data_IF_055441503956
#
_entry.id   IF_055441503956
#
_cell.length_a   1.000
_cell.length_b   1.000
_cell.length_c   1.000
_cell.angle_alpha   90.00
_cell.angle_beta   90.00
_cell.angle_gamma   90.00
#
_symmetry.space_group_name_H-M   'P 1'
#
loop_
_entity.id
_entity.type
_entity.pdbx_description
1 polymer ?
#
# COMPACT_ATOMS: atom_id res chain seq x y z
N UNK A 1 -9.35 8.15 -3.47
CA UNK A 1 -9.61 8.52 -4.91
C UNK A 1 -8.16 8.70 -5.49
N UNK A 2 -7.29 9.21 -5.17
CA UNK A 2 -6.10 9.26 -6.09
C UNK A 2 -5.56 8.18 -6.86
N UNK A 3 -5.19 7.21 -5.92
CA UNK A 3 -5.13 5.49 -6.04
C UNK A 3 -5.97 4.58 -6.95
N UNK A 4 -7.01 4.45 -6.47
CA UNK A 4 -8.09 3.86 -7.42
C UNK A 4 -8.19 4.40 -8.71
N UNK A 5 -7.72 5.90 -8.86
CA UNK A 5 -8.10 6.19 -10.42
C UNK A 5 -7.55 5.80 -11.13
N UNK A 6 -5.87 6.23 -10.30
CA UNK A 6 -4.69 6.08 -10.90
C UNK A 6 -4.15 5.10 -11.82
N UNK A 7 -4.28 3.93 -10.55
CA UNK A 7 -4.34 2.52 -11.17
C UNK A 7 -4.76 2.05 -11.80
N UNK A 8 -6.21 1.99 -12.50
CA UNK A 8 -7.29 1.98 -12.99
C UNK A 8 -6.94 2.11 -14.33
N UNK A 9 -5.89 4.07 -14.70
CA UNK A 9 -5.51 4.54 -15.80
C UNK A 9 -3.83 3.87 -16.32
N UNK A 10 -3.49 3.10 -15.07
CA UNK A 10 -1.99 2.32 -15.70
C UNK A 10 -2.14 1.81 -16.37
N UNK A 11 -3.38 0.68 -15.55
CA UNK A 11 -3.64 -1.06 -15.87
C UNK A 11 -4.24 -0.84 -16.93
N UNK A 12 -5.03 -0.22 -17.71
CA UNK A 12 -6.34 -0.19 -18.43
C UNK A 12 -5.03 0.62 -19.77
N UNK A 13 -4.58 1.60 -20.02
CA UNK A 13 -3.69 2.29 -20.62
C UNK A 13 -2.58 1.85 -21.07
N UNK A 14 -1.53 1.23 -19.88
CA UNK A 14 -0.59 0.56 -20.11
C UNK A 14 -0.18 -0.66 -20.22
N UNK A 15 -0.71 -1.52 -19.74
CA UNK A 15 -0.95 -2.95 -19.17
C UNK A 15 -2.17 -3.74 -20.13
N UNK A 16 -3.07 -2.71 -20.74
CA UNK A 16 -3.88 -3.62 -21.33
C UNK A 16 -4.95 -4.20 -20.59
N UNK A 17 -5.08 -4.19 -18.94
CA UNK A 17 -5.57 -4.97 -18.34
C UNK A 17 -7.00 -4.38 -18.11
N UNK A 18 -8.17 -4.37 -18.25
CA UNK A 18 -9.73 -4.20 -17.64
C UNK A 18 -10.21 -4.85 -16.73
N UNK A 19 -10.68 -4.47 -15.69
CA UNK A 19 -11.46 -4.95 -14.31
C UNK A 19 -12.80 -5.15 -14.52
N UNK A 20 -13.47 -3.97 -15.86
CA UNK A 20 -14.40 -4.53 -16.16
C UNK A 20 -15.62 -3.11 -15.07
N UNK A 21 -14.69 -2.05 -14.27
CA UNK A 21 -15.71 -1.46 -13.80
C UNK A 21 -15.39 -0.12 -13.22
N UNK A 22 -15.77 0.44 -13.11
CA UNK A 22 -15.68 2.29 -12.48
C UNK A 22 -14.45 2.19 -11.24
N UNK A 23 -13.55 2.89 -11.20
CA UNK A 23 -12.75 3.08 -10.55
C UNK A 23 -12.89 3.73 -8.95
N UNK A 24 -13.92 4.16 -9.20
CA UNK A 24 -14.66 4.81 -7.93
C UNK A 24 -15.78 4.03 -7.20
N UNK A 25 -15.99 3.97 -5.91
CA UNK A 25 -17.06 3.32 -5.63
C UNK A 25 -17.93 4.27 -5.75
N UNK A 26 -19.51 3.79 -5.82
CA UNK A 26 -20.86 4.70 -5.75
C UNK A 26 -21.26 5.66 -4.75
N UNK A 27 -20.64 5.39 -3.37
CA UNK A 27 -20.33 6.28 -2.47
C UNK A 27 -19.06 6.44 -1.73
N UNK A 28 -18.60 7.55 -1.71
CA UNK A 28 -17.23 7.60 -1.48
C UNK A 28 -16.80 7.72 -0.35
N UNK A 29 -17.03 6.56 0.52
CA UNK A 29 -16.75 6.47 2.04
C UNK A 29 -15.51 5.64 2.13
N UNK A 30 -14.83 5.93 3.12
CA UNK A 30 -13.31 5.47 3.26
C UNK A 30 -13.68 3.53 3.65
N UNK A 31 -14.91 3.14 3.83
CA UNK A 31 -15.29 1.77 3.65
C UNK A 31 -14.89 1.21 2.35
N UNK A 32 -15.90 1.82 1.65
CA UNK A 32 -16.21 2.15 -0.21
C UNK A 32 -14.85 1.35 -0.76
N UNK A 33 -14.20 2.59 -0.48
CA UNK A 33 -12.86 2.90 -1.36
C UNK A 33 -12.00 1.21 -0.80
N UNK A 34 -11.82 0.98 0.23
CA UNK A 34 -11.43 0.39 0.70
C UNK A 34 -11.89 -1.18 0.24
N UNK A 35 -13.30 -1.63 0.05
CA UNK A 35 -14.01 -3.25 -0.61
C UNK A 35 -13.07 -2.63 -2.11
N UNK A 36 -13.74 -2.18 -2.91
CA UNK A 36 -13.93 -1.45 -4.28
C UNK A 36 -12.47 -1.58 -4.49
N UNK A 37 -10.97 -1.04 -3.99
CA UNK A 37 -9.70 -0.94 -4.08
C UNK A 37 -9.12 -2.99 -4.23
N UNK A 38 -9.82 -3.48 -3.06
CA UNK A 38 -9.61 -5.20 -2.86
C UNK A 38 -10.47 -5.60 -3.80
N UNK A 39 -11.07 -5.55 -4.69
CA UNK A 39 -11.68 -6.28 -5.45
C UNK A 39 -10.95 -5.86 -7.11
N UNK A 40 -10.74 -4.59 -6.90
CA UNK A 40 -10.28 -4.45 -8.31
C UNK A 40 -8.54 -4.90 -8.43
N UNK A 41 -8.28 -4.69 -7.59
CA UNK A 41 -6.94 -5.42 -7.24
C UNK A 41 -7.00 -7.09 -7.06
N UNK A 42 -7.43 -7.89 -6.53
CA UNK A 42 -7.88 -9.35 -6.95
C UNK A 42 -8.33 -9.29 -8.42
N UNK A 43 -9.09 -8.49 -9.02
CA UNK A 43 -9.10 -8.83 -10.29
C UNK A 43 -7.62 -8.73 -11.03
N UNK A 44 -6.94 -7.89 -11.51
CA UNK A 44 -5.38 -6.87 -11.71
C UNK A 44 -4.76 -8.31 -11.14
N UNK A 45 -4.60 -8.77 -10.41
CA UNK A 45 -3.66 -10.07 -9.38
C UNK A 45 -3.79 -11.29 -10.89
N UNK A 46 -5.16 -11.57 -11.04
CA UNK A 46 -5.45 -12.69 -11.55
C UNK A 46 -5.37 -12.51 -13.36
N UNK A 47 -5.16 -11.15 -13.62
CA UNK A 47 -5.17 -11.07 -15.10
C UNK A 47 -3.58 -11.13 -15.27
N UNK A 48 -2.86 -10.59 -14.31
CA UNK A 48 -1.32 -10.33 -13.92
C UNK A 48 -0.76 -11.97 -13.84
N UNK A 49 -1.11 -12.85 -13.49
CA UNK A 49 -0.76 -13.94 -13.35
C UNK A 49 -1.27 -14.99 -14.21
N UNK A 50 -1.59 -14.87 -15.20
CA UNK A 50 -1.66 -15.26 -16.70
C UNK A 50 -0.69 -14.96 -17.80
N UNK A 51 -0.02 -13.91 -17.80
CA UNK A 51 0.93 -13.42 -18.28
C UNK A 51 1.96 -13.78 -18.13
N UNK A 52 2.38 -14.28 -19.43
CA UNK A 52 3.93 -15.20 -19.55
C UNK A 52 4.69 -13.99 -20.31
N UNK A 53 6.03 -14.62 -19.41
CA UNK A 53 7.36 -13.49 -19.70
C UNK A 53 7.87 -12.47 -21.19
N UNK A 54 7.00 -13.29 -22.34
CA UNK A 54 6.98 -12.14 -23.51
C UNK A 54 6.21 -11.19 -23.57
N UNK A 55 5.11 -10.90 -22.93
CA UNK A 55 4.72 -10.19 -22.35
C UNK A 55 5.01 -9.17 -21.37
N UNK A 56 6.01 -9.31 -20.09
CA UNK A 56 6.34 -8.57 -19.64
C UNK A 56 7.57 -7.68 -20.18
N UNK A 57 8.07 -8.81 -21.05
CA UNK A 57 9.65 -8.22 -21.50
C UNK A 57 8.95 -7.26 -23.08
N UNK A 58 7.85 -7.02 -23.45
CA UNK A 58 7.03 -6.44 -24.57
C UNK A 58 6.63 -5.33 -24.36
N UNK A 59 7.04 -4.20 -24.93
CA UNK A 59 7.02 -2.84 -24.60
C UNK A 59 5.49 -2.19 -24.91
N UNK A 60 4.97 -1.15 -24.21
CA UNK A 60 3.79 -0.26 -24.01
C UNK A 60 4.57 1.34 -23.42
N UNK A 61 3.51 1.82 -23.64
CA UNK A 61 3.48 3.13 -23.91
C UNK A 61 3.58 3.48 -22.46
N UNK A 62 4.57 4.17 -21.52
CA UNK A 62 4.70 4.91 -20.57
C UNK A 62 4.19 6.68 -20.90
N UNK A 63 3.43 6.94 -20.50
CA UNK A 63 3.16 8.07 -21.29
C UNK A 63 3.63 8.49 -22.99
N UNK A 64 4.56 9.24 -22.92
CA UNK A 64 5.19 9.34 -24.56
C UNK A 64 6.28 8.41 -25.01
N UNK A 65 6.71 7.56 -24.32
CA UNK A 65 7.82 7.15 -24.17
C UNK A 65 7.89 5.53 -23.93
N UNK A 66 8.37 5.27 -24.71
CA UNK A 66 8.54 3.22 -24.73
C UNK A 66 9.33 2.95 -23.68
N UNK A 67 8.54 1.68 -22.73
CA UNK A 67 9.26 0.77 -21.82
C UNK A 67 8.62 -0.64 -21.61
N UNK A 68 9.08 -1.24 -21.17
CA UNK A 68 8.61 -2.75 -20.98
C UNK A 68 7.71 -2.99 -19.86
N UNK A 69 6.65 -3.46 -20.09
CA UNK A 69 5.42 -3.89 -19.21
C UNK A 69 6.22 -4.46 -17.90
N UNK A 70 7.20 -4.87 -17.71
CA UNK A 70 7.84 -5.23 -16.64
C UNK A 70 8.30 -3.80 -15.96
N UNK A 71 9.17 -2.96 -16.57
CA UNK A 71 9.45 -1.94 -15.66
C UNK A 71 8.04 -0.89 -15.52
N UNK A 72 7.12 -0.69 -16.36
CA UNK A 72 6.09 0.02 -16.02
C UNK A 72 5.05 -0.41 -14.65
N UNK A 73 5.74 -1.80 -14.45
CA UNK A 73 4.86 -2.48 -13.13
C UNK A 73 5.73 -2.32 -12.16
N UNK A 74 6.72 -2.11 -12.35
CA UNK A 74 8.13 -1.42 -10.92
C UNK A 74 7.24 -0.16 -10.70
N UNK A 75 7.19 0.85 -11.32
CA UNK A 75 6.91 2.40 -11.32
C UNK A 75 5.31 2.07 -10.85
N UNK A 76 4.42 1.41 -11.06
CA UNK A 76 3.51 1.52 -10.41
C UNK A 76 3.51 1.04 -8.86
N UNK A 77 3.94 -0.06 -8.45
CA UNK A 77 4.71 -0.24 -7.42
C UNK A 77 5.22 0.60 -6.53
N UNK A 78 6.13 1.17 -7.31
CA UNK A 78 7.01 2.80 -6.56
C UNK A 78 5.89 3.84 -6.43
N UNK A 79 4.91 4.21 -6.89
CA UNK A 79 4.27 5.28 -7.06
C UNK A 79 3.17 5.04 -5.92
N UNK A 80 2.51 3.62 -5.73
CA UNK A 80 1.91 3.08 -4.57
C UNK A 80 2.41 3.32 -3.39
N UNK A 81 3.73 2.98 -3.28
CA UNK A 81 5.36 2.92 -1.90
C UNK A 81 5.04 4.84 -2.00
N UNK A 82 5.30 5.22 -2.84
CA UNK A 82 5.38 6.91 -2.13
C UNK A 82 4.21 7.65 -2.07
N UNK A 83 2.92 7.08 -2.30
CA UNK A 83 1.96 8.08 -2.16
C UNK A 83 1.10 7.58 -0.44
N UNK A 84 1.74 6.32 -0.48
CA UNK A 84 1.46 5.68 0.91
C UNK A 84 2.62 6.42 2.09
N UNK A 85 3.72 6.83 1.42
CA UNK A 85 4.48 7.30 2.62
C UNK A 85 4.08 8.61 2.64
N UNK A 86 3.66 9.42 1.81
CA UNK A 86 2.95 10.59 2.05
C UNK A 86 1.81 10.41 3.06
N UNK A 87 1.13 9.60 2.66
CA UNK A 87 -0.24 9.46 3.79
C UNK A 87 -0.01 8.86 5.26
N UNK A 88 1.14 8.31 5.55
CA UNK A 88 1.70 7.74 6.54
C UNK A 88 2.79 9.15 7.51
N UNK A 89 3.12 10.02 6.36
CA UNK A 89 3.94 11.18 7.30
C UNK A 89 2.37 12.09 8.07
N UNK A 90 1.54 12.06 6.70
CA UNK A 90 0.46 12.97 7.65
C UNK A 90 -0.68 12.40 8.83
N UNK A 91 -0.56 11.31 8.47
CA UNK A 91 -1.21 10.56 10.01
C UNK A 91 -0.21 10.21 10.80
N UNK A 92 0.99 10.31 10.70
CA UNK A 92 2.09 11.17 12.18
C UNK A 92 1.31 12.31 12.56
N UNK A 93 1.46 13.28 11.46
CA UNK A 93 1.44 15.19 11.65
C UNK A 93 -0.04 14.89 12.44
N UNK A 94 -0.77 14.10 12.46
CA UNK A 94 -2.16 14.10 13.56
C UNK A 94 -1.85 13.28 14.22
N UNK A 95 -0.94 12.58 14.82
CA UNK A 95 -0.50 11.96 16.25
C UNK A 95 -1.47 10.92 16.00
N UNK A 96 -1.61 9.83 14.98
CA UNK A 96 -2.33 8.48 14.87
C UNK A 96 -1.04 7.68 14.93
N UNK A 97 -1.89 6.89 15.41
CA UNK A 97 -0.84 5.55 15.73
C UNK A 97 -0.41 4.66 14.32
N UNK A 98 0.17 4.04 13.81
CA UNK A 98 0.82 3.51 12.78
C UNK A 98 1.33 1.95 12.64
N UNK A 99 0.63 1.31 12.06
CA UNK A 99 1.11 -0.26 11.87
C UNK A 99 2.40 -0.32 10.72
N UNK A 100 3.01 -1.20 11.01
CA UNK A 100 4.15 -1.89 9.77
C UNK A 100 4.04 -1.81 8.05
N UNK A 101 4.85 -0.83 7.80
CA UNK A 101 4.49 -0.51 6.13
C UNK A 101 5.72 -1.44 5.35
N UNK A 102 6.77 -1.25 6.00
CA UNK A 102 7.90 -2.43 5.95
C UNK A 102 8.83 -2.61 7.10
N UNK A 103 9.23 -3.55 7.43
CA UNK A 103 9.61 -4.00 8.78
C UNK A 103 9.27 -3.09 10.19
N UNK A 104 9.21 -3.15 11.08
CA UNK A 104 8.51 -2.36 12.37
C UNK A 104 9.11 -0.59 11.99
N UNK A 105 8.18 0.11 12.81
CA UNK A 105 8.04 1.66 12.60
C UNK A 105 8.89 2.30 13.37
N UNK A 106 9.46 3.10 13.17
CA UNK A 106 9.82 3.98 14.12
C UNK A 106 8.64 4.22 15.66
N UNK A 107 7.70 3.94 15.32
CA UNK A 107 6.90 4.29 16.10
C UNK A 107 6.26 3.01 17.24
N UNK A 108 6.86 1.85 16.87
CA UNK A 108 6.71 0.49 17.32
C UNK A 108 8.29 0.41 18.17
N UNK A 109 8.56 1.84 19.22
CA UNK A 109 10.27 1.39 19.45
C UNK A 109 11.34 1.58 18.48
N UNK A 110 11.14 2.00 17.29
CA UNK A 110 12.40 2.17 16.43
C UNK A 110 13.70 1.84 16.81
N UNK A 111 14.04 0.57 16.22
CA UNK A 111 15.58 0.07 16.22
C UNK A 111 15.80 -1.32 15.95
N UNK A 112 16.28 -2.06 15.14
CA UNK A 112 16.38 -3.63 15.17
C UNK A 112 16.92 -3.91 16.36
N UNK A 113 17.72 -2.84 17.45
CA UNK A 113 18.26 -3.21 18.95
C UNK A 113 17.32 -3.95 19.35
N UNK A 114 15.83 -3.20 19.21
CA UNK A 114 15.05 -3.78 20.39
C UNK A 114 13.87 -4.74 19.78
N UNK A 115 14.74 -5.63 18.87
CA UNK A 115 13.97 -6.49 17.85
C UNK A 115 12.46 -6.74 17.74
N UNK A 116 12.05 -5.26 17.55
CA UNK A 116 10.69 -4.93 17.50
C UNK A 116 9.91 -5.88 16.70
N UNK A 117 8.52 -6.71 16.76
CA UNK A 117 8.04 -7.48 15.45
C UNK A 117 7.63 -6.50 14.46
N UNK A 118 7.65 -7.31 13.05
CA UNK A 118 6.28 -6.18 12.04
C UNK A 118 5.35 -6.65 12.24
N UNK A 119 4.11 -5.75 12.49
CA UNK A 119 3.09 -5.91 13.30
C UNK A 119 2.17 -4.93 12.35
N UNK A 120 1.55 -5.76 11.09
CA UNK A 120 -0.03 -5.48 10.18
C UNK A 120 -1.00 -5.21 11.02
N UNK A 121 -2.01 -4.64 10.75
CA UNK A 121 -3.22 -4.05 10.92
C UNK A 121 -3.89 -5.22 10.91
N UNK A 122 -3.80 -5.94 10.04
CA UNK A 122 -4.54 -7.09 9.21
C UNK A 122 -3.85 -8.27 8.89
N UNK A 123 -4.29 -9.29 9.30
CA UNK A 123 -3.79 -10.61 8.48
C UNK A 123 -3.87 -10.87 7.21
N UNK A 124 -5.04 -10.38 6.69
CA UNK A 124 -5.53 -11.02 5.26
C UNK A 124 -5.89 -9.75 4.53
N UNK A 125 -6.10 -9.68 3.66
CA UNK A 125 -7.63 -8.54 2.79
C UNK A 125 -8.90 -9.25 3.56
N UNK A 126 -9.18 -10.58 3.10
CA UNK A 126 -10.83 -11.01 4.28
C UNK A 126 -10.89 -10.44 5.45
N UNK A 127 -9.93 -10.23 6.05
CA UNK A 127 -9.65 -9.94 7.59
C UNK A 127 -9.76 -8.42 7.87
N UNK A 128 -8.83 -7.57 6.78
CA UNK A 128 -9.08 -6.06 6.45
C UNK A 128 -10.57 -5.71 6.32
N UNK A 129 -11.27 -6.42 5.45
CA UNK A 129 -12.99 -6.40 4.83
C UNK A 129 -13.31 -6.77 6.21
N UNK A 130 -12.86 -7.22 6.89
CA UNK A 130 -14.37 -7.97 7.85
C UNK A 130 -13.96 -6.66 9.28
N UNK A 131 -12.29 -6.45 9.10
CA UNK A 131 -12.46 -5.71 10.36
C UNK A 131 -12.84 -4.20 10.36
N UNK A 132 -12.71 -3.59 9.16
CA UNK A 132 -12.97 -2.21 8.94
C UNK A 132 -14.56 -2.45 8.66
N UNK A 133 -15.28 -2.99 8.24
CA UNK A 133 -17.10 -3.37 8.35
C UNK A 133 -17.95 -3.40 9.55
N UNK A 134 -16.84 -3.90 10.74
CA UNK A 134 -17.36 -4.06 11.81
C UNK A 134 -16.74 -2.92 12.95
N UNK A 135 -16.05 -2.00 12.40
CA UNK A 135 -15.93 -0.85 12.78
C UNK A 135 -14.03 -0.29 13.05
N UNK A 136 -13.55 -1.05 12.87
CA UNK A 136 -12.39 -1.16 12.87
C UNK A 136 -11.50 -2.02 13.48
N UNK A 137 -11.65 -3.23 13.78
CA UNK A 137 -10.64 -4.36 14.72
C UNK A 137 -9.24 -4.08 14.41
N UNK A 138 -8.11 -3.03 14.44
CA UNK A 138 -6.78 -3.60 13.81
C UNK A 138 -6.45 -3.76 15.19
N UNK A 139 -5.23 -4.53 14.84
CA UNK A 139 -4.63 -5.70 15.75
C UNK A 139 -3.83 -4.15 16.58
N UNK A 140 -3.83 -4.49 18.06
CA UNK A 140 -3.53 -3.35 18.90
C UNK A 140 -1.73 -3.33 18.66
N UNK A 141 -1.61 -1.81 18.65
CA UNK A 141 -0.02 -1.54 18.70
C UNK A 141 1.01 -1.68 19.85
N UNK A 142 1.83 -2.32 20.05
CA UNK A 142 2.63 -1.84 21.69
C UNK A 142 2.85 -0.36 21.65
N UNK A 143 2.09 -0.27 22.81
CA UNK A 143 2.66 1.20 23.24
C UNK A 143 3.77 1.77 23.14
N UNK A 144 4.55 3.35 23.11
CA UNK A 144 5.56 3.52 22.78
C UNK A 144 6.74 3.02 23.96
N UNK A 145 8.04 2.69 24.36
CA UNK A 145 8.33 1.95 24.99
C UNK A 145 8.96 2.76 26.30
N UNK A 146 8.35 4.51 25.98
CA UNK A 146 9.02 5.36 26.70
C UNK A 146 10.24 5.45 27.26
N UNK A 147 11.20 5.12 26.22
CA UNK A 147 12.00 5.79 25.86
C UNK A 147 12.44 6.66 23.99
N UNK A 148 12.83 7.84 24.42
CA UNK A 148 13.09 8.92 23.16
C UNK A 148 13.79 7.76 22.43
N UNK A 149 13.08 7.99 21.16
CA UNK A 149 13.60 7.23 20.00
C UNK A 149 14.62 8.15 19.15
N UNK A 150 16.23 7.59 19.08
CA UNK A 150 16.85 8.41 18.92
C UNK A 150 18.30 6.95 18.40
N UNK A 151 19.17 7.35 16.96
CA UNK A 151 19.99 7.14 16.50
C UNK A 151 21.49 6.77 17.15
N UNK A 152 21.39 7.81 17.74
CA UNK A 152 21.99 8.25 18.83
C UNK A 152 23.05 7.14 20.16
N UNK A 153 23.95 6.52 20.36
CA UNK A 153 24.11 5.94 21.45
C UNK A 153 23.69 6.20 22.68
N UNK A 154 23.65 5.93 23.47
CA UNK A 154 23.42 6.18 25.26
C UNK A 154 24.31 7.00 25.75
N UNK A 155 23.88 8.18 26.01
CA UNK A 155 24.75 9.27 26.74
C UNK A 155 25.76 10.14 26.26
N UNK A 156 25.07 10.67 24.74
CA UNK A 156 26.03 12.03 23.89
C UNK A 156 24.77 12.67 24.27
N UNK A 157 25.27 14.13 24.26
CA UNK A 157 24.19 14.72 24.18
C UNK A 157 23.59 15.47 22.76
#
# INVERSE_FOLDING_TARGET
VHQCVSENLWFLNMLGIDVGASPLPTKETRLEFIEKYAEDSQKRLAALQAKEEPWWEGNTRFFDVPRSRAWVMVRRIAHTAHHRGQQMAMLRMLGRDLHSNYGPTADTGGLMQNHAPTIYAYDSVEALLAGESAGGAKRKLPGAPGKTVTERPDGMP
#
